data_IF_966281859741
#
_entry.id   IF_966281859741
#
_cell.length_a   1.000
_cell.length_b   1.000
_cell.length_c   1.000
_cell.angle_alpha   90.00
_cell.angle_beta   90.00
_cell.angle_gamma   90.00
#
_symmetry.space_group_name_H-M   'P 1'
#
loop_
_entity.id
_entity.type
_entity.pdbx_description
1 polymer ?
#
# COMPACT_ATOMS: atom_id res chain seq x y z
N UNK A 1 -0.79 16.63 -0.02
CA UNK A 1 -1.19 14.85 -0.30
C UNK A 1 -0.85 14.01 -0.12
N UNK A 2 -1.64 13.15 0.68
CA UNK A 2 -1.09 11.80 1.49
C UNK A 2 0.12 11.36 0.16
N UNK A 3 1.09 10.82 0.89
CA UNK A 3 1.96 9.53 0.01
C UNK A 3 1.56 8.51 0.30
N UNK A 4 1.28 7.83 -1.06
CA UNK A 4 0.85 6.65 -0.92
C UNK A 4 1.79 5.53 -1.92
N UNK A 5 2.29 4.52 -1.60
CA UNK A 5 3.10 3.76 -2.10
C UNK A 5 2.65 2.69 -2.24
N UNK A 6 2.38 2.20 -3.93
CA UNK A 6 1.78 1.23 -4.10
C UNK A 6 3.10 0.10 -4.68
N UNK A 7 3.17 -1.54 -3.83
CA UNK A 7 4.09 -1.94 -3.92
C UNK A 7 3.50 -3.56 -4.87
N UNK A 8 4.05 -3.96 -5.77
CA UNK A 8 3.75 -5.18 -6.43
C UNK A 8 4.48 -6.67 -5.56
N UNK A 9 3.07 -6.90 -5.41
CA UNK A 9 3.80 -8.89 -4.88
C UNK A 9 4.01 -9.28 -5.64
N UNK A 10 4.61 -10.54 -5.61
CA UNK A 10 5.00 -11.49 -7.00
C UNK A 10 4.43 -12.46 -6.91
N UNK A 11 2.91 -12.70 -6.26
CA UNK A 11 1.52 -13.28 -6.68
C UNK A 11 0.80 -12.68 -7.30
N UNK A 12 1.53 -11.42 -8.01
CA UNK A 12 0.23 -10.60 -8.54
C UNK A 12 -0.38 -9.88 -7.88
N UNK A 13 -0.60 -9.59 -6.62
CA UNK A 13 -1.30 -8.93 -5.95
C UNK A 13 -0.39 -7.19 -5.73
N UNK A 14 -1.59 -6.28 -5.21
CA UNK A 14 -0.89 -5.27 -4.77
C UNK A 14 -0.67 -4.68 -3.76
N UNK A 15 -0.07 -4.00 -3.08
CA UNK A 15 -0.10 -3.39 -1.81
C UNK A 15 0.03 -1.89 -1.73
N UNK A 16 -1.18 -1.13 -1.51
CA UNK A 16 -1.22 0.33 -1.53
C UNK A 16 -0.66 0.96 0.09
N UNK A 17 0.17 1.63 0.55
CA UNK A 17 0.78 1.81 1.61
C UNK A 17 0.96 3.54 1.87
N UNK A 18 -0.10 4.09 2.85
CA UNK A 18 -0.36 5.01 3.43
C UNK A 18 0.10 5.43 4.69
N UNK A 19 0.54 6.36 4.83
CA UNK A 19 0.89 6.75 6.06
C UNK A 19 0.62 6.09 7.67
N UNK A 20 -0.82 5.84 7.58
CA UNK A 20 -1.58 4.97 8.79
C UNK A 20 -2.35 3.71 8.43
N UNK A 21 -2.33 3.27 6.52
CA UNK A 21 -3.37 2.50 6.22
C UNK A 21 -2.57 1.66 5.48
N UNK A 22 -3.06 0.57 5.25
CA UNK A 22 -2.12 -0.37 4.60
C UNK A 22 -3.52 -1.37 3.84
N UNK A 23 -3.54 -1.17 2.24
CA UNK A 23 -4.50 -1.48 1.71
C UNK A 23 -4.02 -2.87 0.76
N UNK A 24 -4.39 -4.44 1.07
CA UNK A 24 -4.19 -5.25 0.20
C UNK A 24 -4.91 -5.17 -1.04
N UNK A 25 -4.75 -5.67 -2.31
CA UNK A 25 -5.48 -4.97 -3.36
C UNK A 25 -5.33 -6.33 -4.34
N UNK A 26 -6.16 -7.46 -4.42
CA UNK A 26 -6.18 -8.94 -5.42
C UNK A 26 -7.12 -8.65 -5.55
N UNK A 27 -6.58 -8.54 -6.99
CA UNK A 27 -7.93 -9.05 -8.28
C UNK A 27 -9.12 -7.82 -8.27
N UNK A 28 -10.42 -7.99 -7.92
CA UNK A 28 -10.98 -7.18 -7.33
C UNK A 28 -11.36 -6.52 -5.72
N UNK A 29 -10.54 -7.31 -5.14
CA UNK A 29 -10.73 -7.18 -3.33
C UNK A 29 -9.65 -6.40 -3.42
N UNK A 30 -10.12 -5.20 -2.26
CA UNK A 30 -9.61 -4.94 -1.80
C UNK A 30 -10.11 -4.49 -0.21
N UNK A 31 -8.69 -5.18 0.37
CA UNK A 31 -8.75 -4.87 1.80
C UNK A 31 -7.66 -4.39 3.15
N UNK A 32 -8.12 -3.05 3.23
CA UNK A 32 -7.59 -2.02 4.09
C UNK A 32 -7.68 -2.60 5.33
N UNK A 33 -6.22 -2.31 5.99
CA UNK A 33 -6.15 -2.42 7.64
C UNK A 33 -5.68 -0.95 8.00
N UNK A 34 -6.17 -0.53 9.53
CA UNK A 34 -5.51 0.91 9.68
C UNK A 34 -3.90 0.15 10.26
N UNK A 35 -2.61 0.65 10.15
CA UNK A 35 -1.56 -0.16 10.62
C UNK A 35 -1.06 1.35 11.75
N UNK A 36 -0.57 1.24 12.48
CA UNK A 36 0.38 2.14 13.29
C UNK A 36 1.37 2.23 12.50
N UNK A 37 2.23 3.16 12.77
CA UNK A 37 3.63 3.91 12.26
C UNK A 37 4.26 2.31 12.58
N UNK A 38 4.84 2.09 13.39
CA UNK A 38 5.62 0.78 13.53
C UNK A 38 5.61 -1.03 13.03
N UNK A 39 4.32 -0.78 12.56
CA UNK A 39 3.97 -2.09 11.63
C UNK A 39 3.99 -1.57 9.86
N UNK A 40 4.07 -0.32 9.87
CA UNK A 40 4.12 0.45 8.49
C UNK A 40 5.68 0.33 8.09
N UNK A 41 6.36 0.32 9.44
CA UNK A 41 8.27 0.31 9.32
C UNK A 41 8.48 -1.41 8.71
N UNK A 42 7.80 -1.89 9.89
CA UNK A 42 8.05 -3.47 9.38
C UNK A 42 7.55 -4.12 7.71
N UNK A 43 6.76 -3.60 7.31
CA UNK A 43 6.22 -3.73 6.09
C UNK A 43 7.00 -3.31 5.01
N UNK A 44 8.07 -1.84 4.96
CA UNK A 44 8.64 -1.17 4.20
C UNK A 44 9.89 -2.12 4.41
N UNK A 45 10.59 -2.77 5.47
CA UNK A 45 11.57 -3.66 6.06
C UNK A 45 11.12 -4.91 4.97
N UNK A 46 10.17 -5.40 4.84
CA UNK A 46 9.95 -6.96 4.41
C UNK A 46 10.08 -6.76 2.78
N UNK A 47 9.55 -5.70 2.46
CA UNK A 47 9.16 -5.17 1.06
C UNK A 47 10.51 -4.86 0.56
N UNK A 48 11.79 -4.41 1.25
CA UNK A 48 12.62 -4.11 1.08
C UNK A 48 13.25 -5.08 0.68
N UNK A 49 13.56 -6.16 2.07
CA UNK A 49 13.79 -7.36 2.07
C UNK A 49 13.57 -8.50 0.66
N UNK A 50 12.15 -8.35 0.63
CA UNK A 50 12.08 -9.25 -0.93
C UNK A 50 12.28 -8.62 -2.04
N UNK A 51 12.81 -7.16 -2.01
CA UNK A 51 13.16 -6.51 -3.27
C UNK A 51 12.30 -6.19 -4.48
N UNK A 52 11.09 -6.07 -3.98
CA UNK A 52 9.69 -5.81 -4.63
C UNK A 52 9.96 -4.22 -5.19
N UNK A 53 8.94 -4.42 -6.02
CA UNK A 53 8.90 -2.97 -7.00
C UNK A 53 8.01 -2.52 -6.19
N UNK A 54 8.60 -0.86 -5.56
CA UNK A 54 7.81 -0.10 -5.16
C UNK A 54 7.54 1.34 -5.82
N UNK A 55 6.36 2.13 -5.83
CA UNK A 55 5.76 2.82 -6.81
C UNK A 55 5.27 3.85 -6.10
N UNK A 56 6.03 4.61 -5.65
CA UNK A 56 4.98 5.69 -5.20
C UNK A 56 4.53 6.56 -6.03
N UNK A 57 3.00 6.45 -5.97
CA UNK A 57 1.73 7.24 -6.38
C UNK A 57 1.27 8.24 -5.32
N UNK A 58 0.92 9.65 -6.33
CA UNK A 58 0.28 10.53 -5.57
C UNK A 58 -1.16 10.06 -5.24
N UNK A 59 -1.35 9.71 -4.45
CA UNK A 59 -2.53 9.83 -3.62
C UNK A 59 -3.63 10.57 -3.94
N UNK A 60 -4.37 10.16 -5.23
CA UNK A 60 -5.40 10.99 -5.26
C UNK A 60 -6.21 10.53 -4.15
N UNK A 61 -7.02 11.78 -2.83
CA UNK A 61 -7.79 10.97 -2.03
C UNK A 61 -9.23 10.69 -3.26
N UNK A 62 -9.80 9.77 -3.01
CA UNK A 62 -11.13 9.57 -3.82
C UNK A 62 -11.62 10.22 -3.76
N UNK A 63 -12.22 11.19 -4.22
CA UNK A 63 -13.22 11.76 -4.68
C UNK A 63 -14.34 11.05 -5.18
N UNK A 64 -14.86 10.14 -4.52
CA UNK A 64 -16.39 9.73 -4.12
C UNK A 64 -17.24 11.01 -4.70
N UNK A 65 -17.58 11.82 -5.44
CA UNK A 65 -18.90 12.22 -5.93
C UNK A 65 -19.39 11.55 -7.39
N UNK A 66 -20.85 11.05 -6.91
CA UNK A 66 -21.37 10.20 -7.24
C UNK A 66 -23.25 10.64 -6.67
#
# INVERSE_FOLDING_TARGET
>A
MPKVYEVKLPDGRKLELSEKQMCLVADTEKKCVDIDSEKMKAVLDFVNMLRLEVKEVEGSAQEGTS
#
